data_IF_421050846281
#
_entry.id   IF_421050846281
#
_cell.length_a   1.000
_cell.length_b   1.000
_cell.length_c   1.000
_cell.angle_alpha   90.00
_cell.angle_beta   90.00
_cell.angle_gamma   90.00
#
_symmetry.space_group_name_H-M   'P 1'
#
loop_
_entity.id
_entity.type
_entity.pdbx_description
1 polymer ?
#
# COMPACT_ATOMS: atom_id res chain seq x y z
N UNK A 1 -33.66 8.31 -16.41
CA UNK A 1 -33.38 6.55 -17.29
C UNK A 1 -31.23 6.61 -17.83
N UNK A 2 -30.71 7.80 -18.26
CA UNK A 2 -29.98 8.28 -18.38
C UNK A 2 -29.04 7.92 -16.96
N UNK A 3 -28.85 8.04 -15.97
CA UNK A 3 -28.18 7.39 -14.69
C UNK A 3 -27.88 5.67 -14.65
N UNK A 4 -28.83 5.61 -15.35
CA UNK A 4 -28.63 3.90 -15.35
C UNK A 4 -28.11 3.35 -17.05
N UNK A 5 -27.70 4.03 -17.64
CA UNK A 5 -26.79 4.20 -19.14
C UNK A 5 -25.94 4.52 -18.37
N UNK A 6 -25.25 5.76 -17.99
CA UNK A 6 -24.44 6.00 -17.64
C UNK A 6 -23.68 4.88 -16.73
N UNK A 7 -24.31 4.07 -15.40
CA UNK A 7 -23.86 3.18 -14.66
C UNK A 7 -23.70 1.80 -15.24
N UNK A 8 -24.00 1.20 -16.58
CA UNK A 8 -24.05 0.55 -17.33
C UNK A 8 -22.74 0.76 -18.13
N UNK A 9 -22.94 2.03 -18.77
CA UNK A 9 -21.39 2.36 -19.65
C UNK A 9 -20.33 2.07 -18.65
N UNK A 10 -20.42 2.68 -17.71
CA UNK A 10 -19.17 2.65 -16.62
C UNK A 10 -18.76 1.52 -16.29
N UNK A 11 -19.58 0.63 -16.05
CA UNK A 11 -19.42 -1.40 -16.05
C UNK A 11 -18.66 -1.92 -16.90
N UNK A 12 -19.17 -1.47 -18.61
CA UNK A 12 -18.71 -1.88 -19.61
C UNK A 12 -16.98 -2.20 -19.67
N UNK A 13 -16.75 -0.53 -19.28
CA UNK A 13 -14.95 0.43 -19.47
C UNK A 13 -14.18 -0.45 -18.55
N UNK A 14 -15.09 -0.62 -16.92
CA UNK A 14 -14.03 -1.68 -15.88
C UNK A 14 -13.97 -3.14 -15.97
N UNK A 15 -14.18 -3.53 -17.08
CA UNK A 15 -14.55 -5.12 -17.09
C UNK A 15 -12.78 -5.57 -17.68
N UNK A 16 -12.57 -5.87 -16.62
CA UNK A 16 -10.62 -6.50 -16.72
C UNK A 16 -10.81 -8.42 -17.00
N UNK A 17 -10.89 -8.99 -18.31
CA UNK A 17 -10.80 -10.07 -18.67
C UNK A 17 -9.56 -10.58 -17.66
N UNK A 18 -10.19 -11.62 -17.46
CA UNK A 18 -9.46 -12.75 -16.36
C UNK A 18 -8.60 -13.79 -17.15
N UNK A 19 -7.93 -14.17 -17.22
CA UNK A 19 -7.58 -15.15 -18.68
C UNK A 19 -7.13 -16.67 -17.69
N UNK A 20 -7.89 -17.36 -18.05
CA UNK A 20 -7.74 -18.96 -17.52
C UNK A 20 -7.09 -19.83 -18.05
N UNK A 21 -5.66 -20.24 -17.79
CA UNK A 21 -4.34 -20.86 -18.35
C UNK A 21 -4.57 -22.46 -17.70
N UNK A 22 -4.14 -22.95 -19.03
CA UNK A 22 -4.44 -24.41 -18.47
C UNK A 22 -3.13 -24.63 -17.39
N UNK A 23 -3.14 -26.11 -16.35
CA UNK A 23 -2.13 -26.19 -15.32
C UNK A 23 -0.92 -26.64 -15.64
N UNK A 24 -0.65 -27.02 -17.14
CA UNK A 24 0.67 -27.42 -17.34
C UNK A 24 1.67 -26.15 -18.00
N UNK A 25 1.13 -25.06 -18.23
CA UNK A 25 1.09 -23.60 -18.86
C UNK A 25 1.80 -23.17 -17.30
N UNK A 26 0.79 -23.53 -16.30
CA UNK A 26 1.19 -22.85 -14.98
C UNK A 26 2.58 -22.76 -14.53
N UNK A 27 2.52 -24.42 -14.67
CA UNK A 27 4.12 -25.09 -14.36
C UNK A 27 5.09 -24.32 -15.07
N UNK A 28 5.21 -24.57 -16.17
CA UNK A 28 6.07 -23.41 -17.26
C UNK A 28 6.74 -22.22 -16.56
N UNK A 29 5.24 -21.53 -16.77
CA UNK A 29 5.39 -20.19 -15.94
C UNK A 29 6.53 -19.66 -15.09
N UNK A 30 6.16 -20.92 -13.80
CA UNK A 30 6.60 -20.77 -12.73
C UNK A 30 7.56 -20.84 -13.19
N UNK A 31 8.44 -21.58 -13.84
CA UNK A 31 10.25 -22.28 -14.03
C UNK A 31 10.97 -20.94 -14.42
N UNK A 32 10.22 -20.25 -15.74
CA UNK A 32 10.34 -19.10 -15.82
C UNK A 32 10.03 -18.01 -15.69
N UNK A 33 9.45 -17.43 -14.20
CA UNK A 33 9.43 -16.76 -13.43
C UNK A 33 9.89 -16.80 -12.27
N UNK A 34 10.75 -17.75 -11.76
CA UNK A 34 11.64 -18.22 -10.68
C UNK A 34 12.98 -17.55 -11.09
N UNK A 35 13.76 -18.17 -12.56
CA UNK A 35 14.88 -17.89 -13.31
C UNK A 35 14.90 -16.44 -13.57
N UNK A 36 14.00 -15.91 -13.81
CA UNK A 36 13.94 -14.29 -14.60
C UNK A 36 13.94 -13.47 -13.18
N UNK A 37 13.30 -14.01 -12.02
CA UNK A 37 12.96 -13.04 -10.97
C UNK A 37 14.66 -13.18 -9.96
N UNK A 38 15.21 -14.39 -10.28
CA UNK A 38 16.49 -14.47 -9.46
C UNK A 38 17.68 -13.28 -10.25
N UNK A 39 17.54 -13.45 -11.72
CA UNK A 39 18.37 -12.50 -12.84
C UNK A 39 18.18 -11.54 -11.88
N UNK A 40 16.81 -10.61 -12.05
CA UNK A 40 16.51 -9.72 -11.61
C UNK A 40 16.92 -8.72 -10.59
N UNK A 41 17.09 -9.52 -9.14
CA UNK A 41 16.82 -9.44 -8.42
C UNK A 41 18.76 -9.14 -8.37
N UNK A 42 19.69 -10.47 -8.26
CA UNK A 42 20.83 -10.14 -8.11
C UNK A 42 21.50 -9.40 -9.10
N UNK A 43 21.09 -8.50 -10.27
CA UNK A 43 21.37 -8.05 -11.12
C UNK A 43 20.41 -6.25 -10.46
N UNK A 44 19.77 -6.28 -9.48
CA UNK A 44 18.65 -4.75 -8.86
C UNK A 44 18.62 -3.94 -9.85
N UNK A 45 17.60 -4.74 -10.99
CA UNK A 45 16.92 -3.88 -12.21
C UNK A 45 16.04 -3.39 -11.99
N UNK A 46 15.14 -3.67 -10.89
CA UNK A 46 13.77 -3.39 -10.46
C UNK A 46 13.78 -1.77 -9.54
N UNK A 47 13.63 -0.44 -9.86
CA UNK A 47 12.89 0.55 -9.26
C UNK A 47 13.14 0.39 -7.52
N UNK A 48 13.69 1.12 -7.03
CA UNK A 48 13.80 0.63 -5.66
C UNK A 48 12.34 1.25 -4.86
N UNK A 49 11.57 2.47 -5.54
CA UNK A 49 10.40 2.25 -5.21
C UNK A 49 9.18 1.86 -5.99
N UNK A 50 9.12 0.48 -6.42
CA UNK A 50 8.47 -0.19 -6.86
C UNK A 50 8.23 -1.30 -5.88
N UNK A 51 6.44 -1.26 -5.55
CA UNK A 51 6.46 -1.76 -4.52
C UNK A 51 4.98 -3.07 -5.10
N UNK A 52 4.71 -3.16 -5.97
CA UNK A 52 3.97 -4.12 -6.62
C UNK A 52 4.69 -5.23 -6.97
N UNK A 53 3.64 -6.29 -6.43
CA UNK A 53 4.47 -7.72 -7.14
C UNK A 53 5.66 -8.09 -7.16
N UNK A 54 6.43 -7.61 -5.68
CA UNK A 54 7.64 -8.16 -5.45
C UNK A 54 7.63 -8.38 -4.01
N UNK A 55 8.46 -9.50 -3.56
CA UNK A 55 8.97 -10.00 -2.36
C UNK A 55 9.04 -9.14 -1.08
N UNK A 56 8.66 -9.45 0.21
CA UNK A 56 9.20 -8.39 1.14
C UNK A 56 8.49 -6.78 1.15
N UNK A 57 7.63 -6.29 -0.32
CA UNK A 57 7.45 -5.37 -0.52
C UNK A 57 5.36 -5.40 -0.33
N UNK A 58 5.01 -4.15 0.27
CA UNK A 58 3.41 -4.18 0.42
C UNK A 58 2.91 -2.64 0.12
N UNK A 59 1.30 -2.88 0.45
CA UNK A 59 0.54 -1.42 0.04
C UNK A 59 1.51 -0.51 1.22
N UNK A 60 1.40 -1.43 2.42
CA UNK A 60 1.57 -0.61 3.30
C UNK A 60 2.75 0.00 3.83
N UNK A 61 3.69 -1.00 3.39
CA UNK A 61 5.47 -0.23 3.24
C UNK A 61 5.76 1.11 2.26
N UNK A 62 4.84 1.00 0.95
CA UNK A 62 4.56 2.23 0.23
C UNK A 62 4.00 3.48 0.79
N UNK A 63 2.71 3.07 1.57
CA UNK A 63 2.15 3.98 2.65
C UNK A 63 2.80 5.07 3.40
N UNK A 64 3.76 4.36 4.27
CA UNK A 64 4.85 4.25 5.49
C UNK A 64 5.75 5.48 4.70
N UNK A 65 6.59 5.00 3.88
CA UNK A 65 7.46 5.65 3.22
C UNK A 65 7.04 6.77 2.90
N UNK A 66 5.22 6.91 1.75
CA UNK A 66 4.84 8.41 1.14
C UNK A 66 4.66 9.19 2.42
N UNK A 67 3.90 8.42 3.36
CA UNK A 67 3.51 9.19 4.75
C UNK A 67 4.62 10.16 5.31
N UNK A 68 5.88 9.24 5.50
CA UNK A 68 7.06 9.42 6.16
C UNK A 68 7.22 10.73 5.25
N UNK A 69 7.71 10.68 4.00
CA UNK A 69 8.08 11.65 3.10
C UNK A 69 7.42 12.71 3.33
N UNK A 70 5.96 13.01 3.28
CA UNK A 70 5.36 13.80 3.24
C UNK A 70 5.06 14.62 4.54
N UNK A 71 4.85 14.15 5.26
CA UNK A 71 5.40 14.81 7.06
C UNK A 71 6.95 15.42 7.24
N UNK A 72 7.47 15.27 6.77
CA UNK A 72 8.74 15.41 6.69
C UNK A 72 8.75 16.44 5.46
N UNK A 73 8.50 16.93 4.57
CA UNK A 73 8.16 17.81 3.61
C UNK A 73 7.62 19.04 4.26
N UNK A 74 6.71 18.28 5.21
CA UNK A 74 5.57 19.71 6.05
C UNK A 74 6.18 20.17 7.43
N UNK A 75 6.88 19.06 7.80
CA UNK A 75 7.81 19.93 9.04
C UNK A 75 9.00 20.54 8.61
N UNK A 76 9.33 21.09 7.77
CA UNK A 76 10.72 21.56 6.86
C UNK A 76 9.95 23.19 6.35
N UNK A 77 8.45 23.53 6.56
CA UNK A 77 7.65 24.13 5.96
C UNK A 77 6.81 24.24 4.25
N UNK A 78 7.30 22.99 3.73
CA UNK A 78 6.96 22.67 2.22
C UNK A 78 5.41 22.23 1.94
N UNK A 79 5.16 22.69 0.83
CA UNK A 79 4.43 21.63 0.21
C UNK A 79 4.56 20.37 -0.38
N UNK A 80 3.81 19.46 -0.85
CA UNK A 80 4.10 18.50 -1.37
C UNK A 80 2.85 18.60 -2.49
N UNK A 81 3.63 17.71 -3.66
CA UNK A 81 2.11 18.19 -4.91
C UNK A 81 2.48 16.36 -4.75
N UNK A 82 1.05 15.52 -5.27
CA UNK A 82 1.11 14.24 -5.18
C UNK A 82 -0.08 14.49 -6.70
N UNK A 83 0.48 13.98 -7.59
CA UNK A 83 0.22 13.47 -8.96
C UNK A 83 0.38 11.57 -8.85
N UNK A 84 -1.47 11.47 -8.72
CA UNK A 84 -1.86 10.59 -9.23
C UNK A 84 -2.04 10.07 -10.11
N UNK A 85 -1.67 8.92 -11.27
CA UNK A 85 -1.68 8.60 -12.39
C UNK A 85 -3.08 7.43 -13.04
N UNK A 86 -3.54 6.98 -13.34
CA UNK A 86 -3.91 5.68 -13.51
C UNK A 86 -4.18 5.69 -14.99
N UNK A 87 -3.84 4.42 -15.44
CA UNK A 87 -3.14 4.05 -16.97
C UNK A 87 -4.68 3.22 -18.04
N UNK A 88 -4.88 3.38 -18.78
CA UNK A 88 -5.58 2.88 -19.36
C UNK A 88 -5.53 1.09 -19.35
N UNK A 89 -6.00 0.36 -19.05
CA UNK A 89 -5.88 -1.71 -19.28
C UNK A 89 -4.45 -1.56 -19.12
N UNK A 90 -3.32 -0.57 -18.25
CA UNK A 90 -1.86 -1.16 -18.48
C UNK A 90 -1.42 -2.53 -19.10
N UNK A 91 -1.66 -3.71 -18.39
CA UNK A 91 -1.46 -4.73 -18.75
C UNK A 91 -1.68 -5.41 -20.30
N UNK A 92 -3.22 -5.21 -20.53
CA UNK A 92 -3.70 -5.22 -21.87
C UNK A 92 -3.01 -4.71 -23.39
N UNK A 93 -2.39 -3.77 -22.77
CA UNK A 93 -1.72 -2.87 -23.43
C UNK A 93 0.07 -2.91 -23.82
N UNK A 94 0.64 -3.58 -23.32
CA UNK A 94 2.03 -3.86 -23.52
C UNK A 94 2.43 -4.77 -24.29
N UNK A 95 3.37 -3.31 -25.34
CA UNK A 95 3.92 -4.01 -26.63
C UNK A 95 4.84 -5.17 -26.18
N UNK A 96 4.57 -6.19 -27.43
CA UNK A 96 5.72 -6.76 -26.94
C UNK A 96 7.06 -6.78 -27.18
N UNK A 97 6.86 -6.01 -28.42
CA UNK A 97 8.33 -5.71 -29.26
C UNK A 97 9.70 -4.73 -28.18
N UNK A 98 8.50 -3.54 -27.31
CA UNK A 98 9.20 -2.47 -26.72
C UNK A 98 9.45 -3.59 -25.51
N UNK A 99 8.39 -4.74 -24.59
CA UNK A 99 9.30 -5.85 -23.63
C UNK A 99 10.44 -6.70 -24.25
N UNK A 100 10.36 -7.11 -25.28
CA UNK A 100 11.88 -7.62 -25.70
C UNK A 100 12.89 -6.83 -25.80
N UNK A 101 12.43 -5.70 -26.10
CA UNK A 101 14.01 -4.40 -26.33
C UNK A 101 14.30 -4.16 -24.99
N UNK A 102 13.42 -4.44 -23.80
CA UNK A 102 13.59 -3.94 -22.68
C UNK A 102 14.37 -4.83 -21.87
N UNK A 103 13.95 -6.11 -21.97
CA UNK A 103 14.06 -7.54 -21.14
C UNK A 103 16.04 -7.67 -22.14
N UNK A 104 16.30 -7.25 -23.35
CA UNK A 104 17.50 -7.62 -23.80
C UNK A 104 18.31 -6.34 -23.27
N UNK A 105 18.03 -5.10 -23.13
CA UNK A 105 18.62 -3.84 -22.14
C UNK A 105 19.10 -4.51 -20.83
N UNK A 106 18.17 -5.35 -20.39
CA UNK A 106 18.46 -5.11 -19.02
C UNK A 106 19.16 -7.06 -18.67
N UNK A 107 19.84 -7.35 -19.74
CA UNK A 107 20.79 -8.40 -19.74
C UNK A 107 20.06 -9.74 -20.66
N UNK A 108 18.66 -9.81 -20.80
CA UNK A 108 17.80 -11.48 -21.02
C UNK A 108 17.93 -11.47 -22.04
N UNK A 109 18.89 -12.44 -22.88
CA UNK A 109 19.89 -12.18 -24.39
C UNK A 109 19.64 -14.06 -24.34
N UNK A 110 19.43 -13.84 -26.31
CA UNK A 110 19.46 -15.08 -26.61
C UNK A 110 18.74 -16.21 -26.64
N UNK A 111 18.94 -17.81 -25.87
CA UNK A 111 17.78 -18.31 -25.39
C UNK A 111 16.83 -17.61 -24.34
N UNK A 112 17.03 -17.62 -23.41
CA UNK A 112 16.08 -16.71 -22.41
C UNK A 112 15.13 -15.78 -23.66
N UNK A 113 15.52 -15.06 -23.97
CA UNK A 113 15.25 -14.20 -25.00
C UNK A 113 13.83 -14.92 -26.13
N UNK A 114 14.22 -15.43 -26.55
CA UNK A 114 13.41 -16.37 -27.91
C UNK A 114 12.36 -17.33 -26.91
N UNK A 115 12.76 -17.66 -25.47
CA UNK A 115 11.93 -18.14 -24.90
C UNK A 115 10.65 -17.09 -24.34
N UNK A 116 10.71 -16.12 -24.13
CA UNK A 116 9.81 -15.18 -23.84
C UNK A 116 9.61 -14.39 -25.12
N UNK A 117 9.94 -14.85 -26.35
CA UNK A 117 9.13 -13.95 -27.47
C UNK A 117 8.16 -15.16 -27.62
N UNK A 118 8.73 -16.87 -27.77
CA UNK A 118 7.86 -17.75 -27.66
C UNK A 118 6.71 -17.84 -27.12
N UNK A 119 6.79 -17.48 -26.14
CA UNK A 119 5.71 -17.34 -25.02
C UNK A 119 4.66 -16.37 -25.37
N UNK A 120 4.62 -15.25 -25.98
CA UNK A 120 3.90 -14.09 -25.99
C UNK A 120 3.60 -14.16 -27.65
N UNK A 121 4.46 -14.81 -28.11
CA UNK A 121 4.14 -14.89 -29.54
C UNK A 121 3.01 -16.32 -30.51
N UNK A 122 2.28 -15.60 -31.42
CA UNK A 122 0.85 -16.78 -31.67
C UNK A 122 -0.28 -17.17 -30.86
N UNK A 123 -0.16 -16.50 -29.48
CA UNK A 123 -1.45 -16.34 -28.63
C UNK A 123 -2.59 -16.30 -29.31
N UNK A 124 -3.42 -17.02 -28.96
CA UNK A 124 -5.18 -16.78 -29.48
C UNK A 124 -6.12 -16.89 -28.06
N UNK A 125 -7.00 -15.90 -27.97
CA UNK A 125 -7.91 -15.91 -27.20
C UNK A 125 -9.46 -15.72 -27.53
N UNK A 126 -10.52 -16.10 -26.86
CA UNK A 126 -11.91 -16.25 -27.12
C UNK A 126 -12.38 -15.80 -25.29
N UNK A 127 -13.50 -15.06 -25.69
CA UNK A 127 -14.31 -15.13 -23.74
C UNK A 127 -15.12 -16.13 -24.50
N UNK A 128 -15.71 -16.54 -22.71
CA UNK A 128 -16.70 -17.72 -23.02
C UNK A 128 -17.89 -17.01 -21.79
N UNK A 129 -19.07 -17.09 -21.76
CA UNK A 129 -19.86 -16.16 -20.89
C UNK A 129 -20.98 -17.19 -20.86
N UNK A 130 -21.71 -17.59 -19.84
CA UNK A 130 -23.17 -18.13 -19.69
C UNK A 130 -23.00 -19.15 -21.00
N UNK A 131 -21.95 -19.96 -21.25
CA UNK A 131 -22.00 -20.97 -22.16
C UNK A 131 -21.95 -20.84 -23.46
N UNK A 132 -21.68 -19.81 -23.71
CA UNK A 132 -21.61 -18.93 -25.31
C UNK A 132 -20.17 -19.02 -25.49
N UNK A 133 -19.57 -18.80 -26.51
CA UNK A 133 -18.59 -18.44 -26.97
C UNK A 133 -18.12 -17.70 -27.74
N UNK A 134 -17.40 -16.61 -27.91
CA UNK A 134 -16.69 -16.12 -28.62
C UNK A 134 -15.56 -16.62 -29.76
N UNK A 135 -15.75 -16.09 -31.03
CA UNK A 135 -14.63 -16.42 -31.79
C UNK A 135 -13.18 -16.33 -31.35
N UNK A 136 -12.16 -17.04 -31.73
CA UNK A 136 -10.98 -16.91 -31.72
C UNK A 136 -10.34 -15.70 -32.15
N UNK A 137 -9.48 -14.73 -31.49
CA UNK A 137 -8.84 -13.72 -31.71
C UNK A 137 -7.34 -14.13 -31.45
N UNK A 138 -6.42 -13.53 -32.02
CA UNK A 138 -4.95 -13.54 -32.28
C UNK A 138 -4.53 -12.61 -31.25
N UNK A 139 -3.42 -12.55 -30.04
CA UNK A 139 -3.19 -11.76 -29.25
C UNK A 139 -2.11 -10.65 -29.74
N UNK A 140 -2.21 -9.48 -29.88
CA UNK A 140 -0.90 -8.51 -29.78
C UNK A 140 0.01 -7.99 -29.61
N UNK A 141 -0.48 -7.80 -28.36
CA UNK A 141 -0.27 -6.67 -26.85
C UNK A 141 -0.94 -7.48 -25.99
N UNK A 142 -0.56 -6.56 -24.40
CA UNK A 142 -0.72 -7.44 -23.93
C UNK A 142 -0.05 -8.50 -22.77
N UNK A 143 0.20 -8.48 -21.12
CA UNK A 143 0.29 -10.03 -20.88
C UNK A 143 -1.21 -10.43 -19.88
N UNK A 144 -1.40 -11.71 -20.18
CA UNK A 144 -1.89 -12.43 -19.60
C UNK A 144 -2.90 -12.19 -18.02
N UNK A 145 -3.53 -11.49 -17.95
CA UNK A 145 -4.19 -11.10 -16.25
C UNK A 145 -4.66 -12.33 -15.89
N UNK A 146 -3.78 -12.88 -15.44
CA UNK A 146 -3.96 -14.45 -14.24
C UNK A 146 -2.71 -15.27 -14.63
N UNK A 147 -1.66 -14.78 -15.48
CA UNK A 147 -0.89 -15.47 -15.55
C UNK A 147 0.70 -15.35 -14.46
N UNK A 148 1.48 -16.15 -14.21
CA UNK A 148 2.36 -15.90 -13.55
C UNK A 148 3.49 -14.87 -13.28
N UNK A 149 3.28 -15.29 -14.85
CA UNK A 149 4.70 -14.45 -15.21
C UNK A 149 4.43 -13.65 -16.06
N UNK A 150 3.22 -12.53 -16.18
CA UNK A 150 2.36 -11.72 -16.43
C UNK A 150 2.79 -10.14 -15.78
N UNK A 151 2.73 -10.56 -14.52
CA UNK A 151 2.69 -9.30 -13.47
C UNK A 151 4.32 -8.68 -13.23
N UNK A 152 5.25 -9.80 -13.73
CA UNK A 152 7.07 -9.75 -13.63
C UNK A 152 6.85 -9.15 -14.60
N UNK A 153 6.78 -9.44 -15.90
CA UNK A 153 7.30 -8.86 -17.23
C UNK A 153 6.45 -7.01 -17.25
N UNK A 154 5.11 -7.48 -16.52
CA UNK A 154 4.63 -5.80 -16.58
C UNK A 154 5.52 -4.84 -15.50
N UNK A 155 6.45 -5.29 -14.66
CA UNK A 155 7.28 -4.59 -13.73
C UNK A 155 8.23 -4.08 -14.52
N UNK A 156 9.07 -4.93 -15.19
CA UNK A 156 10.31 -5.02 -16.48
C UNK A 156 9.54 -3.41 -17.38
N UNK A 157 8.34 -3.79 -17.99
CA UNK A 157 7.57 -2.65 -19.06
C UNK A 157 7.77 -1.61 -18.64
N UNK A 158 7.02 -1.21 -16.90
CA UNK A 158 7.51 0.14 -16.57
C UNK A 158 8.37 0.61 -15.95
N UNK A 159 9.32 -0.62 -15.52
CA UNK A 159 10.56 0.23 -14.71
C UNK A 159 11.25 1.31 -14.74
N UNK A 160 11.11 1.73 -16.16
CA UNK A 160 12.44 3.10 -16.79
C UNK A 160 11.25 4.19 -16.48
N UNK A 161 9.82 4.62 -16.07
CA UNK A 161 8.75 5.29 -16.15
C UNK A 161 9.63 6.30 -14.64
N UNK A 162 10.54 6.07 -13.71
CA UNK A 162 10.80 6.71 -12.82
C UNK A 162 12.04 7.13 -13.09
N UNK A 163 12.67 7.03 -14.11
CA UNK A 163 13.96 8.01 -14.25
C UNK A 163 13.20 8.36 -15.55
N UNK A 164 12.11 8.60 -16.61
CA UNK A 164 11.66 9.62 -17.29
C UNK A 164 12.13 11.35 -17.06
N UNK A 165 11.97 11.71 -15.22
CA UNK A 165 12.06 12.45 -14.72
C UNK A 165 13.02 12.59 -13.80
N UNK A 166 14.39 13.35 -13.42
CA UNK A 166 15.34 13.34 -12.43
C UNK A 166 14.66 14.11 -11.07
N UNK A 167 13.75 15.26 -11.17
CA UNK A 167 13.33 16.08 -10.39
C UNK A 167 12.17 15.80 -9.39
N UNK A 168 10.72 14.59 -10.15
CA UNK A 168 9.47 13.89 -9.51
C UNK A 168 10.52 12.41 -8.92
N UNK A 169 9.60 12.40 -7.64
CA UNK A 169 10.23 11.30 -6.63
C UNK A 169 8.68 10.62 -7.31
N UNK A 170 9.09 9.35 -7.23
CA UNK A 170 7.87 8.60 -7.50
C UNK A 170 7.49 7.30 -6.75
N UNK A 171 6.53 6.72 -6.37
CA UNK A 171 6.04 5.67 -5.70
C UNK A 171 5.25 4.60 -6.93
N UNK A 172 5.60 3.61 -7.29
CA UNK A 172 4.78 3.20 -7.94
C UNK A 172 4.53 1.85 -7.40
N UNK A 173 3.45 1.32 -7.47
CA UNK A 173 2.67 -0.16 -7.11
C UNK A 173 1.71 -0.63 -8.47
N UNK A 174 2.73 -1.46 -9.15
CA UNK A 174 2.38 -1.84 -10.31
C UNK A 174 2.10 -1.09 -11.51
N UNK A 175 0.46 -0.67 -11.67
CA UNK A 175 0.09 0.04 -12.58
C UNK A 175 -0.11 1.32 -12.04
N UNK A 176 -0.56 1.40 -10.75
CA UNK A 176 -0.41 2.16 -9.87
C UNK A 176 0.74 3.28 -9.65
N UNK A 177 0.91 4.69 -10.48
CA UNK A 177 1.84 5.40 -10.36
C UNK A 177 1.69 6.42 -10.01
N UNK A 178 2.65 6.75 -8.93
CA UNK A 178 2.09 8.13 -8.33
C UNK A 178 3.42 8.91 -8.51
N UNK A 179 3.49 10.17 -8.75
CA UNK A 179 4.53 10.96 -8.49
C UNK A 179 4.44 12.29 -7.76
N UNK A 180 5.53 12.78 -7.04
CA UNK A 180 5.52 13.76 -6.00
C UNK A 180 6.83 14.80 -6.37
N UNK A 181 5.96 15.87 -6.03
CA UNK A 181 7.69 17.34 -6.28
C UNK A 181 7.17 17.61 -4.51
N UNK A 182 8.29 18.08 -3.76
CA UNK A 182 8.03 19.02 -2.58
C UNK A 182 8.25 20.50 -2.92
N UNK A 183 8.35 21.48 -2.48
CA UNK A 183 8.55 22.56 -2.55
C UNK A 183 7.61 23.99 -1.67
N UNK A 184 8.27 24.80 -1.23
CA UNK A 184 8.13 26.07 -0.71
C UNK A 184 6.63 27.17 -1.26
N UNK A 185 6.82 27.04 -2.57
CA UNK A 185 6.01 27.60 -3.73
C UNK A 185 4.84 26.65 -4.36
N UNK A 186 3.46 26.45 -3.92
CA UNK A 186 2.31 25.81 -4.52
C UNK A 186 3.10 25.57 -5.93
N UNK A 187 2.49 27.03 -6.80
CA UNK A 187 2.37 27.19 -7.81
C UNK A 187 3.60 26.85 -8.52
N UNK A 188 4.78 27.26 -8.12
CA UNK A 188 6.04 26.68 -8.83
C UNK A 188 5.91 25.53 -8.90
N UNK A 189 5.92 24.67 -8.11
CA UNK A 189 5.46 23.18 -7.97
C UNK A 189 4.60 22.54 -8.92
N UNK A 190 3.20 23.80 -9.44
CA UNK A 190 3.26 23.11 -10.34
C UNK A 190 3.54 23.66 -11.82
N UNK A 191 4.25 24.45 -12.04
CA UNK A 191 5.09 24.54 -13.00
C UNK A 191 6.12 23.98 -13.44
N UNK A 192 6.88 23.09 -12.09
CA UNK A 192 7.81 22.54 -12.35
C UNK A 192 6.89 20.84 -13.04
N UNK A 193 6.02 21.03 -12.12
CA UNK A 193 5.88 19.68 -12.79
C UNK A 193 5.24 19.44 -13.85
N UNK A 194 4.24 20.45 -14.42
CA UNK A 194 4.05 20.89 -16.21
C UNK A 194 5.31 20.77 -16.88
N UNK A 195 6.68 20.53 -16.36
CA UNK A 195 7.26 20.94 -17.45
C UNK A 195 8.12 19.36 -17.54
N UNK A 196 8.59 18.96 -16.01
CA UNK A 196 8.58 17.16 -16.40
C UNK A 196 7.28 15.99 -16.80
N UNK A 197 6.36 16.72 -16.81
CA UNK A 197 5.58 16.03 -17.14
C UNK A 197 5.53 15.72 -18.82
N UNK A 198 5.90 17.12 -19.56
CA UNK A 198 6.62 16.68 -20.85
C UNK A 198 7.51 15.49 -21.38
N UNK A 199 7.83 15.30 -20.55
CA UNK A 199 8.90 14.04 -20.68
C UNK A 199 8.42 12.44 -20.36
N UNK A 200 7.51 12.79 -19.32
CA UNK A 200 6.67 11.30 -18.53
C UNK A 200 5.63 11.09 -20.05
N UNK A 201 4.96 12.36 -20.40
CA UNK A 201 4.13 12.17 -21.93
C UNK A 201 4.71 11.11 -22.79
N UNK A 202 6.06 11.84 -23.18
CA UNK A 202 7.08 11.30 -24.09
C UNK A 202 7.25 10.17 -24.15
N UNK A 203 7.18 9.47 -22.88
CA UNK A 203 7.44 8.15 -22.28
C UNK A 203 6.72 7.34 -22.60
N UNK A 204 5.53 7.98 -22.18
CA UNK A 204 4.22 7.14 -22.58
C UNK A 204 3.80 7.41 -23.36
N UNK A 205 4.23 7.75 -24.39
CA UNK A 205 3.78 7.70 -25.63
C UNK A 205 4.59 6.71 -26.73
N UNK A 206 6.29 6.68 -26.22
CA UNK A 206 7.45 5.46 -26.82
C UNK A 206 6.69 4.81 -26.52
N UNK A 207 6.46 4.73 -24.94
CA UNK A 207 5.84 2.68 -24.73
C UNK A 207 4.58 2.68 -24.74
N UNK A 208 3.88 3.15 -25.59
CA UNK A 208 2.68 3.09 -26.29
C UNK A 208 1.37 2.66 -24.90
N UNK A 209 1.69 3.87 -23.59
CA UNK A 209 0.97 3.70 -22.55
C UNK A 209 0.08 4.73 -22.57
N UNK A 210 -1.95 4.65 -21.98
CA UNK A 210 -2.21 5.76 -22.16
C UNK A 210 -2.51 6.01 -20.98
N UNK A 211 -2.52 7.07 -20.56
CA UNK A 211 -3.24 7.48 -19.12
C UNK A 211 -4.60 8.08 -19.48
N UNK A 212 -5.49 7.74 -18.64
CA UNK A 212 -6.73 7.66 -18.16
C UNK A 212 -6.84 9.17 -17.58
N UNK A 213 -7.35 10.51 -18.05
CA UNK A 213 -7.35 11.88 -17.67
C UNK A 213 -8.50 12.04 -16.91
N UNK A 214 -9.83 11.01 -16.96
CA UNK A 214 -10.40 11.41 -16.00
C UNK A 214 -10.34 10.79 -15.33
N UNK A 215 -9.92 9.73 -14.76
CA UNK A 215 -8.94 9.55 -13.04
C UNK A 215 -8.30 9.57 -12.44
N UNK A 216 -7.00 10.21 -13.43
CA UNK A 216 -6.07 10.97 -12.98
C UNK A 216 -6.11 12.79 -12.29
N UNK A 217 -6.15 12.63 -11.10
CA UNK A 217 -6.09 13.64 -10.18
C UNK A 217 -4.61 13.84 -9.56
N UNK A 218 -4.33 15.26 -8.78
CA UNK A 218 -3.78 15.63 -8.29
C UNK A 218 -4.04 16.22 -7.17
N UNK A 219 -3.20 16.07 -5.82
CA UNK A 219 -3.25 16.71 -4.32
C UNK A 219 -2.44 17.77 -4.12
N UNK A 220 -2.06 18.44 -3.48
CA UNK A 220 -1.46 19.45 -2.73
C UNK A 220 -1.43 18.85 -1.05
N UNK A 221 -0.58 18.33 -0.37
CA UNK A 221 -0.14 18.34 0.67
C UNK A 221 -0.06 20.18 1.52
N UNK A 222 -0.33 19.66 2.36
CA UNK A 222 0.20 21.27 3.44
C UNK A 222 -0.74 20.87 4.64
N UNK A 223 -0.26 22.20 6.06
CA UNK A 223 -0.53 22.42 7.49
C UNK A 223 -1.45 22.79 7.06
N UNK A 224 -2.70 21.93 8.37
CA UNK A 224 -4.15 22.40 8.17
C UNK A 224 -4.36 23.99 8.32
N UNK A 225 -3.33 24.77 8.77
CA UNK A 225 -3.92 26.01 9.17
C UNK A 225 -3.95 27.11 7.34
N UNK A 226 -3.02 26.18 6.66
CA UNK A 226 -2.40 26.93 5.71
C UNK A 226 -3.77 26.73 4.11
N UNK A 227 -3.91 28.05 3.99
CA UNK A 227 -5.21 28.21 2.91
C UNK A 227 -4.26 28.56 1.85
N UNK A 228 -4.69 28.03 0.42
CA UNK A 228 -3.74 28.09 -0.55
C UNK A 228 -4.92 28.16 -1.70
N UNK A 229 -4.53 29.27 -2.31
CA UNK A 229 -5.33 29.88 -3.73
C UNK A 229 -4.01 29.43 -4.71
N UNK A 230 -4.62 28.71 -6.03
CA UNK A 230 -3.74 28.00 -7.13
C UNK A 230 -3.83 29.08 -8.09
N UNK A 231 -2.90 29.43 -8.76
CA UNK A 231 -2.75 30.04 -10.40
C UNK A 231 -3.12 29.25 -11.18
N UNK A 232 -1.67 28.45 -10.84
CA UNK A 232 -1.23 27.29 -12.09
C UNK A 232 -2.20 26.38 -12.63
N UNK A 233 -2.24 25.45 -13.24
CA UNK A 233 -3.06 24.53 -13.71
C UNK A 233 -2.19 23.01 -14.31
N UNK A 234 -2.24 21.76 -13.91
CA UNK A 234 -1.77 20.81 -14.50
C UNK A 234 -2.34 20.74 -15.32
N UNK A 235 -1.44 20.38 -16.61
CA UNK A 235 -1.97 20.35 -17.96
C UNK A 235 -1.28 19.14 -18.40
N UNK A 236 -2.23 17.91 -19.03
CA UNK A 236 -1.80 16.69 -20.17
C UNK A 236 -2.50 16.39 -20.94
N UNK A 237 -1.60 16.65 -21.88
CA UNK A 237 -2.32 16.30 -23.77
C UNK A 237 -3.43 17.73 -23.94
N UNK A 238 -3.07 18.71 -23.73
CA UNK A 238 -4.23 19.88 -23.58
C UNK A 238 -5.12 19.67 -22.26
N UNK A 239 -5.50 18.85 -21.77
CA UNK A 239 -6.38 18.72 -20.85
C UNK A 239 -6.19 18.85 -19.63
N UNK A 240 -6.70 19.95 -18.66
CA UNK A 240 -6.87 19.95 -16.81
C UNK A 240 -6.69 19.06 -16.12
N UNK A 241 -5.78 18.51 -15.41
CA UNK A 241 -6.34 17.67 -14.35
C UNK A 241 -7.03 18.36 -13.27
N UNK A 242 -7.57 17.89 -12.70
CA UNK A 242 -8.57 18.16 -11.77
C UNK A 242 -7.54 18.19 -10.08
N UNK A 243 -7.89 19.29 -9.21
CA UNK A 243 -7.25 19.27 -8.17
C UNK A 243 -8.30 18.26 -6.65
N UNK A 244 -7.84 17.81 -6.04
CA UNK A 244 -8.90 17.22 -5.11
C UNK A 244 -8.19 16.69 -4.05
N UNK A 245 -9.14 16.90 -2.81
CA UNK A 245 -8.71 17.18 -1.67
C UNK A 245 -8.53 15.79 -0.72
N UNK A 246 -8.46 14.63 -0.98
CA UNK A 246 -8.96 13.30 -0.84
C UNK A 246 -8.79 12.22 -1.74
N UNK A 247 -8.04 11.25 -2.09
CA UNK A 247 -7.77 10.30 -2.45
C UNK A 247 -8.13 8.91 -1.83
N UNK A 248 -8.10 7.99 -2.40
CA UNK A 248 -7.94 6.64 -1.97
C UNK A 248 -6.46 5.74 -3.11
N UNK A 249 -5.67 5.85 -2.13
CA UNK A 249 -4.25 5.50 -2.31
C UNK A 249 -3.80 3.84 -1.53
N UNK A 250 -3.34 2.83 -2.36
CA UNK A 250 -2.99 1.69 -2.23
C UNK A 250 -4.51 1.00 -0.90
N UNK A 251 -5.87 1.96 -1.19
CA UNK A 251 -6.71 1.05 -0.52
C UNK A 251 -7.24 2.04 0.90
N UNK A 252 -6.46 3.09 1.16
CA UNK A 252 -6.66 3.81 1.97
C UNK A 252 -6.76 5.43 1.81
N UNK A 253 -7.91 5.85 2.36
CA UNK A 253 -8.12 7.31 2.29
C UNK A 253 -7.46 8.25 2.71
N UNK A 254 -6.26 8.81 1.70
CA UNK A 254 -5.47 9.97 2.05
C UNK A 254 -6.63 11.41 2.03
N UNK A 255 -6.05 12.69 2.55
CA UNK A 255 -6.42 13.53 2.54
C UNK A 255 -5.23 14.73 2.52
N UNK A 256 -5.44 15.85 1.96
CA UNK A 256 -4.49 16.61 1.73
C UNK A 256 -3.32 17.43 3.25
N UNK A 257 -4.16 17.08 4.13
CA UNK A 257 -4.05 17.57 5.68
C UNK A 257 -2.69 15.95 6.22
N UNK A 258 -3.19 15.04 6.18
CA UNK A 258 -2.90 13.93 6.73
C UNK A 258 -4.00 13.50 7.28
N UNK A 259 -4.78 13.70 7.78
CA UNK A 259 -5.46 13.55 9.09
C UNK A 259 -6.28 12.01 9.06
N UNK A 260 -6.60 11.53 7.95
CA UNK A 260 -7.17 9.99 7.65
C UNK A 260 -8.29 9.94 8.09
N UNK A 261 -9.19 11.12 8.83
CA UNK A 261 -10.43 10.85 9.32
C UNK A 261 -11.29 10.60 8.08
N UNK A 262 -11.27 10.73 7.09
CA UNK A 262 -12.21 9.77 5.86
C UNK A 262 -11.42 8.28 5.79
N UNK A 263 -10.60 7.83 5.93
CA UNK A 263 -10.04 6.41 6.27
C UNK A 263 -11.09 5.71 7.70
N UNK A 264 -10.80 6.37 8.60
CA UNK A 264 -11.40 6.04 9.70
C UNK A 264 -13.19 5.76 9.46
N UNK A 265 -13.61 6.86 9.06
CA UNK A 265 -15.07 6.80 8.32
C UNK A 265 -15.70 5.78 7.45
N UNK A 266 -14.49 5.54 6.89
CA UNK A 266 -14.56 4.20 5.90
C UNK A 266 -14.20 3.26 6.32
N UNK A 267 -13.60 3.14 7.51
CA UNK A 267 -13.24 1.76 7.91
C UNK A 267 -14.23 1.51 9.04
N UNK A 268 -15.10 2.41 9.59
CA UNK A 268 -16.27 2.61 10.86
C UNK A 268 -17.61 2.08 9.27
N UNK A 269 -17.92 2.58 8.20
CA UNK A 269 -19.02 2.06 7.30
C UNK A 269 -18.76 0.44 7.06
N UNK A 270 -17.20 -0.01 6.63
CA UNK A 270 -17.24 -1.06 6.13
C UNK A 270 -17.41 -2.13 7.54
N UNK A 271 -16.98 -1.98 8.61
CA UNK A 271 -17.25 -2.49 9.93
C UNK A 271 -18.83 -2.72 10.48
N UNK A 272 -19.48 -1.63 9.57
CA UNK A 272 -20.94 -1.76 9.99
C UNK A 272 -21.84 -2.66 9.30
N UNK A 273 -20.97 -3.12 7.97
CA UNK A 273 -21.52 -4.11 6.71
C UNK A 273 -21.78 -5.51 7.70
N UNK A 274 -20.31 -5.74 8.42
CA UNK A 274 -19.73 -6.67 8.91
C UNK A 274 -19.98 -7.35 9.89
N UNK A 275 -20.70 -6.42 10.79
CA UNK A 275 -21.21 -6.33 12.28
C UNK A 275 -22.88 -6.80 11.78
N UNK A 276 -23.28 -6.55 11.20
CA UNK A 276 -24.60 -7.01 10.59
C UNK A 276 -24.94 -8.46 9.82
N UNK A 277 -23.49 -9.15 9.20
CA UNK A 277 -23.52 -10.90 9.36
C UNK A 277 -23.48 -11.37 11.23
N UNK A 278 -22.29 -10.39 11.97
CA UNK A 278 -22.15 -10.81 13.35
C UNK A 278 -23.48 -11.34 13.83
N UNK A 279 -24.22 -10.20 13.69
CA UNK A 279 -25.95 -9.76 13.94
C UNK A 279 -26.43 -11.01 13.79
N UNK A 280 -26.59 -11.17 12.76
CA UNK A 280 -27.49 -12.58 12.08
C UNK A 280 -27.20 -14.18 12.62
N UNK A 281 -25.92 -14.14 12.85
CA UNK A 281 -25.18 -15.19 13.27
C UNK A 281 -25.51 -15.73 14.68
N UNK A 282 -25.57 -14.69 15.67
CA UNK A 282 -24.89 -14.82 16.86
C UNK A 282 -26.13 -15.81 17.52
N UNK A 283 -26.97 -15.98 16.49
CA UNK A 283 -28.48 -17.07 17.03
C UNK A 283 -28.04 -18.52 17.09
N UNK A 284 -27.03 -18.77 15.86
CA UNK A 284 -27.05 -20.48 15.14
C UNK A 284 -25.13 -20.68 15.46
N UNK A 285 -24.73 -19.62 15.81
CA UNK A 285 -22.98 -20.19 15.54
C UNK A 285 -22.78 -19.94 17.28
N UNK A 286 -21.94 -20.90 17.88
CA UNK A 286 -21.14 -21.20 19.02
C UNK A 286 -20.11 -19.95 18.94
N UNK A 287 -19.90 -19.80 20.42
CA UNK A 287 -18.68 -18.22 20.36
C UNK A 287 -17.32 -18.54 19.78
N UNK A 288 -16.73 -19.73 19.66
CA UNK A 288 -15.66 -19.69 19.02
C UNK A 288 -16.18 -19.59 17.19
N UNK A 289 -17.05 -20.23 16.71
CA UNK A 289 -17.45 -19.84 15.22
C UNK A 289 -17.55 -18.17 15.16
N UNK A 290 -18.21 -17.49 16.03
CA UNK A 290 -18.34 -16.25 15.99
C UNK A 290 -17.26 -14.91 16.15
N UNK A 291 -16.14 -15.99 17.50
CA UNK A 291 -14.63 -15.74 17.03
C UNK A 291 -13.93 -15.43 15.40
N UNK A 292 -14.23 -17.11 15.13
CA UNK A 292 -13.90 -16.88 13.36
C UNK A 292 -14.22 -15.80 12.74
N UNK A 293 -15.48 -15.48 12.85
CA UNK A 293 -16.36 -14.61 11.79
C UNK A 293 -15.57 -13.35 11.98
N UNK A 294 -15.43 -12.77 13.74
CA UNK A 294 -15.05 -11.17 13.61
C UNK A 294 -13.39 -11.48 12.90
N UNK A 295 -13.19 -12.45 13.19
CA UNK A 295 -11.48 -12.58 12.34
C UNK A 295 -11.61 -12.18 10.86
N UNK A 296 -12.46 -13.08 10.35
CA UNK A 296 -12.53 -12.46 8.90
C UNK A 296 -13.13 -11.19 8.45
N UNK A 297 -14.13 -11.14 8.56
CA UNK A 297 -14.88 -9.99 8.36
C UNK A 297 -14.69 -8.58 9.07
N UNK A 298 -14.45 -8.35 10.22
CA UNK A 298 -13.89 -7.28 11.09
C UNK A 298 -12.52 -6.84 11.59
N UNK A 299 -11.70 -7.52 12.00
CA UNK A 299 -10.62 -7.82 11.96
C UNK A 299 -9.41 -7.22 10.74
N UNK A 300 -9.58 -7.53 9.58
CA UNK A 300 -8.92 -7.04 8.66
C UNK A 300 -8.73 -5.27 8.29
N UNK A 301 -10.13 -4.99 8.34
CA UNK A 301 -10.64 -3.63 8.37
C UNK A 301 -9.85 -2.71 9.30
N UNK A 302 -9.90 -3.54 10.16
CA UNK A 302 -8.88 -2.51 11.73
C UNK A 302 -7.65 -2.93 11.51
N UNK A 303 -6.71 -4.12 11.45
CA UNK A 303 -5.48 -3.97 11.04
C UNK A 303 -5.13 -3.29 9.35
N UNK A 304 -5.51 -3.29 8.47
CA UNK A 304 -5.17 -2.72 7.22
C UNK A 304 -4.51 -1.19 7.13
N UNK A 305 -3.02 -1.76 7.07
CA UNK A 305 -2.57 -0.54 7.11
C UNK A 305 -2.67 0.70 8.07
N UNK A 306 -3.03 0.12 9.47
CA UNK A 306 -3.00 0.86 10.88
C UNK A 306 -2.19 1.48 11.19
N UNK A 307 -0.94 1.23 10.55
CA UNK A 307 0.62 2.08 10.81
C UNK A 307 0.51 3.37 10.67
N UNK A 308 -0.06 3.90 9.69
CA UNK A 308 -0.19 5.23 9.21
C UNK A 308 -1.31 5.86 9.65
N UNK A 309 -2.53 5.23 10.16
CA UNK A 309 -3.56 6.17 10.62
C UNK A 309 -4.15 6.19 11.71
N UNK A 310 -3.17 4.92 12.48
CA UNK A 310 -3.46 4.32 13.91
C UNK A 310 -3.44 5.07 15.41
N UNK A 311 -2.28 5.85 15.07
CA UNK A 311 -1.37 7.26 16.19
C UNK A 311 -2.38 8.27 15.74
N UNK A 312 -3.98 8.30 15.87
CA UNK A 312 -4.65 9.46 15.16
C UNK A 312 -5.25 9.68 16.62
N UNK A 313 -5.95 10.70 17.09
CA UNK A 313 -6.60 11.05 18.29
C UNK A 313 -7.83 9.92 18.55
N UNK A 314 -7.58 9.93 19.63
CA UNK A 314 -9.03 9.41 20.25
C UNK A 314 -10.42 9.84 20.02
N UNK A 315 -11.17 11.01 19.93
CA UNK A 315 -12.11 11.91 19.11
C UNK A 315 -12.26 11.12 17.92
N UNK A 316 -11.58 11.14 17.09
CA UNK A 316 -11.39 10.77 15.56
C UNK A 316 -11.32 8.64 15.50
N UNK A 317 -10.83 8.30 16.40
CA UNK A 317 -10.79 6.45 16.68
C UNK A 317 -12.11 6.20 16.90
N UNK A 318 -12.71 6.86 18.01
CA UNK A 318 -13.75 6.29 18.90
C UNK A 318 -14.82 5.87 18.17
N UNK A 319 -15.46 6.51 16.82
CA UNK A 319 -16.35 5.47 16.29
C UNK A 319 -16.06 4.57 15.94
N UNK A 320 -14.57 4.00 15.73
CA UNK A 320 -13.80 2.69 14.99
C UNK A 320 -14.03 1.55 16.12
N UNK A 321 -13.62 2.48 17.40
CA UNK A 321 -13.70 1.45 18.98
C UNK A 321 -15.35 1.05 19.48
N UNK A 322 -16.15 2.04 18.75
CA UNK A 322 -17.54 1.70 19.57
C UNK A 322 -17.56 0.26 18.57
N UNK A 323 -17.20 0.16 17.30
CA UNK A 323 -17.77 -0.79 16.54
C UNK A 323 -17.04 -1.81 16.63
N UNK A 324 -15.88 -1.77 16.58
CA UNK A 324 -15.36 -2.46 17.20
C UNK A 324 -16.02 -3.85 18.77
N UNK A 325 -16.44 -2.63 19.84
CA UNK A 325 -16.69 -3.19 21.06
C UNK A 325 -18.15 -3.91 21.05
N UNK A 326 -19.04 -3.22 20.00
CA UNK A 326 -19.80 -3.67 19.61
C UNK A 326 -19.98 -5.15 18.76
N UNK A 327 -18.69 -5.36 18.23
CA UNK A 327 -18.52 -6.61 17.43
C UNK A 327 -18.33 -7.77 18.49
N UNK A 328 -17.05 -7.41 19.39
CA UNK A 328 -16.63 -8.22 20.46
C UNK A 328 -18.03 -9.07 21.14
N UNK A 329 -19.09 -8.09 21.47
CA UNK A 329 -20.20 -8.34 22.74
C UNK A 329 -20.74 -9.39 21.87
N UNK A 330 -21.35 -9.04 20.44
CA UNK A 330 -21.97 -9.64 19.36
C UNK A 330 -21.31 -11.47 19.21
N UNK A 331 -19.54 -11.92 19.90
CA UNK A 331 -19.24 -13.07 20.14
C UNK A 331 -20.09 -13.90 20.98
N UNK A 332 -20.05 -13.17 22.48
CA UNK A 332 -20.34 -13.72 23.50
C UNK A 332 -22.27 -13.52 23.70
N UNK A 333 -22.25 -12.94 22.85
CA UNK A 333 -24.01 -12.89 23.07
C UNK A 333 -24.83 -11.57 23.86
N UNK A 334 -23.68 -10.95 24.95
CA UNK A 334 -23.64 -9.87 26.43
C UNK A 334 -24.42 -8.68 25.71
N UNK A 335 -25.06 -8.06 27.09
CA UNK A 335 -25.71 -6.85 26.55
C UNK A 335 -24.79 -5.42 26.16
N UNK A 336 -25.25 -4.95 25.43
CA UNK A 336 -24.44 -3.25 25.36
C UNK A 336 -23.79 -2.84 26.21
N UNK A 337 -23.89 -3.14 27.71
CA UNK A 337 -23.12 -2.06 28.12
C UNK A 337 -22.29 -3.08 28.99
N UNK A 338 -22.44 -4.32 28.71
CA UNK A 338 -20.77 -5.13 29.54
C UNK A 338 -19.73 -4.71 29.00
N UNK A 339 -18.54 -4.95 29.84
CA UNK A 339 -17.48 -4.15 29.14
C UNK A 339 -16.76 -5.27 28.48
N UNK A 340 -16.12 -5.06 27.35
CA UNK A 340 -15.65 -5.70 26.77
C UNK A 340 -13.81 -6.36 26.98
N UNK A 341 -13.35 -6.23 27.66
CA UNK A 341 -11.99 -6.35 28.12
C UNK A 341 -11.76 -8.42 28.95
N UNK A 342 -12.97 -8.77 29.40
CA UNK A 342 -12.98 -9.95 29.80
C UNK A 342 -13.07 -10.82 28.62
N UNK A 343 -13.59 -10.68 27.37
CA UNK A 343 -13.80 -11.30 26.55
C UNK A 343 -13.07 -10.99 25.28
N UNK A 344 -12.09 -9.96 25.37
CA UNK A 344 -10.94 -9.54 24.52
C UNK A 344 -10.00 -10.61 25.33
N UNK A 345 -9.29 -10.80 26.91
CA UNK A 345 -8.68 -11.62 27.40
C UNK A 345 -8.96 -12.90 26.86
N UNK A 346 -10.39 -13.63 27.06
CA UNK A 346 -10.78 -15.07 26.98
C UNK A 346 -10.76 -15.30 25.53
N UNK A 347 -10.50 -14.89 24.47
CA UNK A 347 -10.45 -15.06 23.16
C UNK A 347 -9.18 -14.74 23.05
N UNK A 348 -8.30 -13.91 23.32
CA UNK A 348 -6.76 -13.32 23.06
C UNK A 348 -7.01 -12.26 21.84
N UNK A 349 -8.15 -11.24 21.94
CA UNK A 349 -8.50 -10.09 21.12
C UNK A 349 -7.98 -8.94 21.35
N UNK A 350 -7.03 -8.08 20.49
CA UNK A 350 -6.48 -6.93 20.86
C UNK A 350 -7.65 -6.26 20.43
N UNK A 351 -7.44 -4.85 21.02
CA UNK A 351 -7.94 -3.70 20.84
C UNK A 351 -7.70 -2.66 19.60
N UNK A 352 -8.31 -1.75 19.66
CA UNK A 352 -7.24 -1.14 17.79
C UNK A 352 -6.60 -0.26 18.21
N UNK A 353 -6.15 0.06 19.62
CA UNK A 353 -5.06 0.55 20.05
C UNK A 353 -3.80 -0.43 20.20
N UNK A 354 -4.24 -2.14 21.01
CA UNK A 354 -3.00 -2.70 20.47
C UNK A 354 -2.70 -3.30 19.69
N UNK A 355 -4.01 -3.39 18.48
CA UNK A 355 -3.51 -3.85 16.94
C UNK A 355 -3.15 -2.94 16.30
N UNK A 356 -2.82 -1.28 16.49
CA UNK A 356 -1.75 -0.64 15.84
C UNK A 356 0.21 -0.87 16.53
N UNK A 357 -0.02 -0.56 17.56
CA UNK A 357 0.87 -1.34 18.54
C UNK A 357 1.74 -2.44 18.17
N UNK A 358 0.51 -3.89 17.53
CA UNK A 358 1.05 -5.30 17.45
C UNK A 358 1.57 -4.78 15.96
N UNK A 359 0.87 -3.82 15.03
CA UNK A 359 1.29 -4.12 13.62
C UNK A 359 2.35 -2.97 13.35
N UNK A 360 2.95 -2.06 14.42
CA UNK A 360 3.92 -1.71 14.72
C UNK A 360 5.55 -2.12 15.15
N UNK A 361 5.02 -3.14 15.58
CA UNK A 361 5.62 -3.85 16.36
C UNK A 361 6.28 -5.21 15.68
N UNK A 362 5.49 -5.28 14.55
CA UNK A 362 5.64 -6.43 13.42
C UNK A 362 6.82 -6.18 12.44
N UNK A 363 6.49 -4.92 12.23
CA UNK A 363 6.94 -3.71 11.07
C UNK A 363 8.34 -3.82 11.93
N UNK A 364 8.91 -3.75 12.67
CA UNK A 364 9.65 -3.11 13.46
C UNK A 364 10.82 -4.05 13.90
N UNK A 365 10.18 -5.30 13.81
CA UNK A 365 10.90 -6.44 14.09
C UNK A 365 11.33 -6.93 12.89
N UNK A 366 10.88 -6.57 11.53
CA UNK A 366 11.53 -6.84 10.17
C UNK A 366 12.06 -6.27 10.01
N UNK A 367 12.35 -4.88 10.37
CA UNK A 367 13.25 -4.11 10.77
C UNK A 367 14.86 -4.58 11.16
N UNK A 368 14.31 -4.55 12.05
CA UNK A 368 15.51 -4.92 13.01
C UNK A 368 16.50 -5.98 12.41
N UNK A 369 15.40 -7.28 12.03
CA UNK A 369 16.13 -8.48 11.75
C UNK A 369 16.68 -8.46 9.70
N UNK A 370 16.50 -7.13 9.39
CA UNK A 370 16.81 -6.70 7.92
C UNK A 370 16.08 -7.53 6.71
N UNK A 371 14.27 -8.04 7.47
CA UNK A 371 13.85 -8.27 6.19
C UNK A 371 12.61 -7.39 5.91
N UNK A 372 12.95 -6.21 5.37
CA UNK A 372 12.11 -4.96 4.74
C UNK A 372 13.02 -4.49 3.69
N UNK A 373 12.71 -4.51 2.79
CA UNK A 373 13.11 -3.61 1.54
C UNK A 373 14.50 -2.21 2.20
N UNK A 374 15.70 -2.96 1.25
CA UNK A 374 17.41 -2.12 1.97
C UNK A 374 16.59 -0.28 1.88
N UNK A 375 15.42 0.27 1.13
CA UNK A 375 14.85 1.79 1.58
C UNK A 375 14.68 1.84 2.80
N UNK A 376 14.49 1.09 3.51
CA UNK A 376 14.25 1.13 5.02
C UNK A 376 15.26 1.09 5.90
N UNK A 377 16.68 0.86 5.59
CA UNK A 377 17.67 0.83 6.21
C UNK A 377 17.91 2.14 6.57
N UNK A 378 17.83 2.97 6.33
CA UNK A 378 18.25 4.63 6.01
C UNK A 378 17.21 5.35 6.95
N UNK A 379 16.27 4.49 7.05
CA UNK A 379 15.22 5.41 8.19
C UNK A 379 15.42 4.66 9.80
N UNK A 380 15.96 3.92 9.99
CA UNK A 380 16.12 3.33 11.31
C UNK A 380 17.43 2.64 11.61
N UNK A 381 18.34 3.63 12.27
CA UNK A 381 19.76 4.11 12.71
C UNK A 381 20.08 3.56 14.35
N UNK A 382 20.86 2.36 14.46
CA UNK A 382 21.30 1.92 15.87
C UNK A 382 22.26 3.20 16.24
N UNK A 383 21.77 3.21 17.81
CA UNK A 383 22.20 4.22 18.61
C UNK A 383 23.81 3.71 18.90
N UNK A 384 24.67 2.34 18.14
CA UNK A 384 25.61 2.41 18.15
C UNK A 384 26.70 2.34 16.54
N UNK A 385 25.93 3.27 15.72
CA UNK A 385 26.43 3.61 14.71
C UNK A 385 25.99 5.20 14.49
N UNK A 386 25.86 6.05 15.57
CA UNK A 386 25.94 7.28 15.83
C UNK A 386 26.91 7.29 16.87
N UNK A 387 27.14 6.72 18.11
CA UNK A 387 28.11 7.15 18.74
C UNK A 387 28.69 5.73 19.18
N UNK A 388 30.02 5.80 19.95
CA UNK A 388 30.53 4.94 20.16
C UNK A 388 30.30 3.98 21.82
N UNK A 389 29.79 5.19 22.32
CA UNK A 389 29.75 5.03 24.06
C UNK A 389 29.01 3.84 24.72
N UNK A 390 29.14 3.11 25.03
CA UNK A 390 28.87 1.61 25.73
C UNK A 390 27.61 1.99 26.65
N UNK A 391 26.47 1.99 26.32
CA UNK A 391 25.35 2.60 27.09
C UNK A 391 24.32 0.99 27.04
N UNK A 392 23.37 0.85 27.65
CA UNK A 392 22.39 0.31 28.07
C UNK A 392 21.24 -0.09 26.51
N UNK A 393 21.50 1.08 25.89
CA UNK A 393 20.73 1.67 24.51
C UNK A 393 21.17 1.53 23.49
N UNK A 394 22.59 0.68 23.69
CA UNK A 394 23.72 0.61 21.87
C UNK A 394 22.62 -0.01 20.92
N UNK A 395 22.16 -1.02 21.31
CA UNK A 395 21.31 -2.07 20.44
C UNK A 395 20.07 -1.40 20.01
N UNK A 396 19.44 -0.22 21.30
CA UNK A 396 18.05 -0.06 20.59
C UNK A 396 18.42 1.37 19.17
N UNK A 397 17.33 1.20 18.67
CA UNK A 397 17.58 2.36 17.55
C UNK A 397 16.95 3.90 18.12
N UNK A 398 18.32 4.86 17.55
CA UNK A 398 17.59 6.42 17.52
C UNK A 398 16.65 6.95 17.76
N UNK A 399 15.88 7.22 18.66
CA UNK A 399 14.87 7.94 18.61
C UNK A 399 14.87 9.61 18.03
N UNK A 400 14.08 9.79 16.57
CA UNK A 400 14.95 11.03 16.06
C UNK A 400 13.81 11.82 16.93
N UNK A 401 13.90 13.49 17.03
CA UNK A 401 13.72 13.99 17.26
C UNK A 401 11.96 14.67 16.70
N UNK A 402 11.21 15.19 17.35
CA UNK A 402 9.67 14.98 16.84
C UNK A 402 9.48 16.64 16.88
N UNK A 403 9.61 17.50 15.57
CA UNK A 403 9.65 18.89 15.61
C UNK A 403 7.93 19.37 16.09
N UNK A 404 7.68 18.54 15.16
CA UNK A 404 5.78 18.58 14.66
C UNK A 404 4.57 17.70 15.08
N UNK A 405 3.34 18.10 14.68
CA UNK A 405 2.44 17.06 15.43
C UNK A 405 2.99 16.01 13.96
N UNK A 406 3.25 16.37 12.79
CA UNK A 406 2.99 15.65 11.66
C UNK A 406 3.89 14.53 11.59
N UNK A 407 5.19 14.90 12.31
CA UNK A 407 6.38 14.21 12.66
C UNK A 407 6.28 12.75 13.73
N UNK A 408 5.46 13.68 15.02
CA UNK A 408 5.29 12.72 15.87
C UNK A 408 4.06 11.82 15.63
N UNK A 409 3.57 11.61 14.61
CA UNK A 409 3.08 10.68 13.85
C UNK A 409 3.55 9.09 13.53
N UNK A 410 4.26 9.86 12.57
CA UNK A 410 5.14 8.49 11.79
C UNK A 410 5.83 7.51 12.29
N UNK A 411 5.84 7.03 11.41
CA UNK A 411 6.09 5.45 11.70
C UNK A 411 7.73 5.24 12.47
N UNK A 412 8.22 6.09 11.74
CA UNK A 412 10.24 6.71 12.15
C UNK A 412 10.49 6.60 13.38
N UNK A 413 9.11 7.56 14.37
CA UNK A 413 9.43 8.10 15.72
C UNK A 413 8.38 7.00 16.43
N UNK A 414 7.57 6.66 16.41
CA UNK A 414 6.11 5.80 16.90
C UNK A 414 6.63 4.59 16.91
N UNK A 415 7.31 3.95 15.82
CA UNK A 415 7.64 2.38 15.67
C UNK A 415 8.90 2.41 16.20
N UNK A 416 9.94 3.93 16.74
CA UNK A 416 10.92 3.20 17.28
C UNK A 416 10.96 3.42 18.76
N UNK A 417 9.98 4.44 19.07
CA UNK A 417 9.80 4.84 20.71
C UNK A 417 9.47 3.04 20.81
N UNK A 418 8.07 3.04 20.62
CA UNK A 418 7.58 1.83 21.14
C UNK A 418 8.56 0.41 20.89
N UNK A 419 9.14 0.03 19.81
CA UNK A 419 10.14 -0.81 19.83
C UNK A 419 10.86 -0.84 20.55
N UNK A 420 11.86 0.37 21.09
CA UNK A 420 12.71 0.53 21.82
C UNK A 420 11.85 0.09 23.67
N UNK A 421 10.77 0.58 23.99
CA UNK A 421 10.36 0.11 25.15
C UNK A 421 10.33 -1.51 25.17
N UNK A 422 9.75 -1.83 24.54
CA UNK A 422 9.28 -3.51 24.08
C UNK A 422 11.01 -4.05 24.12
N UNK A 423 11.66 -3.64 23.59
CA UNK A 423 13.05 -4.37 23.77
C UNK A 423 13.57 -5.37 24.02
N UNK A 424 13.35 -5.52 25.73
CA UNK A 424 14.03 -6.06 26.91
C UNK A 424 12.72 -6.71 27.32
N UNK A 425 11.58 -6.64 26.77
CA UNK A 425 9.88 -7.68 27.70
C UNK A 425 9.31 -8.32 26.52
N UNK A 426 10.08 -8.57 25.18
CA UNK A 426 9.01 -9.26 24.38
C UNK A 426 9.63 -10.59 23.26
N UNK A 427 11.17 -10.52 24.21
CA UNK A 427 12.13 -11.35 23.27
C UNK A 427 12.49 -11.06 22.15
N UNK A 428 13.22 -10.74 21.33
CA UNK A 428 13.72 -10.28 20.07
C UNK A 428 14.50 -11.70 19.10
N UNK A 429 15.31 -12.25 19.85
CA UNK A 429 16.04 -13.50 19.46
C UNK A 429 15.24 -14.75 18.83
N UNK A 430 13.78 -15.06 18.60
CA UNK A 430 13.15 -16.28 17.86
C UNK A 430 12.36 -15.77 16.75
N UNK A 431 12.23 -16.75 16.27
CA UNK A 431 11.39 -16.75 14.96
C UNK A 431 10.39 -15.79 15.09
N UNK A 432 10.47 -15.27 13.36
CA UNK A 432 8.59 -14.31 13.42
C UNK A 432 7.49 -14.97 14.03
N UNK A 433 7.04 -15.67 13.94
CA UNK A 433 6.46 -16.59 14.20
C UNK A 433 5.73 -16.63 16.21
N UNK A 434 7.38 -16.87 16.74
CA UNK A 434 7.20 -16.90 18.15
C UNK A 434 7.07 -15.32 18.03
N UNK A 435 7.92 -14.55 18.04
CA UNK A 435 7.79 -13.56 18.21
C UNK A 435 6.38 -12.69 17.88
N UNK A 436 5.81 -12.97 17.35
CA UNK A 436 4.20 -12.94 16.70
C UNK A 436 3.38 -13.42 18.00
N UNK A 437 3.37 -14.74 18.21
CA UNK A 437 2.81 -15.08 19.70
C UNK A 437 3.16 -14.41 20.47
N UNK A 438 3.79 -13.75 20.83
CA UNK A 438 4.57 -13.87 22.50
C UNK A 438 4.06 -12.08 22.65
N UNK A 439 4.82 -11.56 21.59
CA UNK A 439 3.79 -10.28 21.42
C UNK A 439 2.10 -9.62 21.75
N UNK A 440 1.73 -10.62 21.08
CA UNK A 440 -0.12 -10.63 21.31
C UNK A 440 -0.57 -11.07 22.65
N UNK A 441 0.46 -12.23 22.98
CA UNK A 441 0.23 -12.41 24.23
C UNK A 441 0.43 -11.35 25.67
N UNK A 442 1.74 -10.90 25.32
CA UNK A 442 2.00 -9.76 26.36
C UNK A 442 0.73 -8.60 25.92
N UNK A 443 0.45 -7.92 24.94
CA UNK A 443 -0.16 -6.79 24.50
C UNK A 443 -2.01 -6.91 25.19
N UNK A 444 -2.46 -8.34 24.98
CA UNK A 444 -3.18 -8.77 25.83
C UNK A 444 -3.34 -8.57 27.58
N UNK A 445 -2.01 -9.21 27.97
CA UNK A 445 -2.01 -9.27 29.18
C UNK A 445 -1.46 -7.87 30.04
N UNK A 446 -1.01 -7.01 29.22
CA UNK A 446 -0.80 -5.82 29.80
C UNK A 446 -1.37 -4.89 28.92
N UNK A 447 -2.04 -3.36 29.81
CA UNK A 447 -2.52 -2.22 29.37
C UNK A 447 -1.61 -1.72 28.49
N UNK A 448 -1.72 -1.43 26.99
CA UNK A 448 -1.34 -0.55 26.53
C UNK A 448 -1.56 0.69 26.52
N UNK A 449 -2.73 1.39 27.02
CA UNK A 449 -2.95 2.87 27.73
C UNK A 449 -1.61 3.30 28.55
N UNK A 450 -1.66 2.38 29.38
CA UNK A 450 -0.19 2.93 30.39
C UNK A 450 1.24 3.26 29.59
N UNK A 451 1.35 2.29 28.33
CA UNK A 451 2.76 2.42 27.86
C UNK A 451 2.91 3.76 27.43
N UNK A 452 1.37 4.33 26.23
CA UNK A 452 1.37 5.64 26.14
C UNK A 452 1.60 6.39 26.88
N UNK A 453 1.37 6.16 28.43
CA UNK A 453 0.97 7.18 29.22
C UNK A 453 3.10 7.34 29.38
N UNK A 454 3.60 6.17 29.83
CA UNK A 454 4.96 5.97 30.02
C UNK A 454 6.09 6.69 28.85
N UNK A 455 5.35 7.14 27.59
CA UNK A 455 5.90 7.59 26.48
C UNK A 455 6.01 8.18 25.78
N UNK A 456 4.98 9.56 26.59
CA UNK A 456 4.32 10.64 26.64
C UNK A 456 4.96 11.97 27.44
#
# INVERSE_FOLDING_TARGET
SDHRRQRQMCIRDSYRPVSVLPALSKIFERLLYIRLLEFINDNNVLYKFQFGFREGHSPNLALILLVDKISRALEEGEFVLGLFLDFSKAFDTVNHEILFTKLEFYGVRDVPLKLFRSYLSGRKQYVEYNGASSSQRNIVCGVPQGSILGPLLFLIYINDLAHASTKIFSILFADDSNLFLSGRDPDQLIRTMNEELVHIVKWLQVNKLSVNLKKTHFMIFRKRKVKIQLKEKIIINNVKISQIEKTKFLGVMIDNNLTFINHILYTKSKMAKAIGILYRGKKFFTELTMKTLYNVFVYPYLMYCIEVWGKNCDKYLDPVLKKQRHALRLITGVSKKTPTTPIREKFGLLSLHEIYVYAIQLFMYKVHHNKVPAIFSTFFVKNREIHNYPTSSRNKFHVPLAKSYYSAKIVRITGVTTFNYLFDRVGLNVTYTTYKSNLKKFLVENNVNNMFKELS
#
